data_IF_998806105987
#
_entry.id   IF_998806105987
#
_cell.length_a   1.000
_cell.length_b   1.000
_cell.length_c   1.000
_cell.angle_alpha   90.00
_cell.angle_beta   90.00
_cell.angle_gamma   90.00
#
_symmetry.space_group_name_H-M   'P 1'
#
loop_
_entity.id
_entity.type
_entity.pdbx_description
1 polymer ?
#
# COMPACT_ATOMS: atom_id res chain seq x y z
N UNK A 1 -43.03 -4.44 -30.63
CA UNK A 1 -42.57 -4.00 -29.97
C UNK A 1 -41.43 -4.93 -28.63
N UNK A 2 -40.13 -4.94 -28.45
CA UNK A 2 -38.96 -5.30 -27.55
C UNK A 2 -38.86 -4.74 -26.45
N UNK A 3 -39.32 -6.28 -26.00
CA UNK A 3 -38.96 -5.94 -24.46
C UNK A 3 -36.98 -6.04 -24.46
N UNK A 4 -36.59 -4.99 -23.88
CA UNK A 4 -35.53 -4.93 -23.01
C UNK A 4 -35.15 -5.76 -21.98
N UNK A 5 -34.31 -7.29 -21.72
CA UNK A 5 -34.02 -7.77 -20.55
C UNK A 5 -33.12 -6.99 -19.78
N UNK A 6 -33.12 -5.98 -18.80
CA UNK A 6 -32.38 -6.18 -17.56
C UNK A 6 -31.77 -7.03 -16.90
N UNK A 7 -30.65 -7.12 -16.61
CA UNK A 7 -30.59 -7.90 -15.23
C UNK A 7 -30.87 -7.59 -14.20
N UNK A 8 -31.17 -8.25 -13.42
CA UNK A 8 -32.36 -8.08 -12.37
C UNK A 8 -30.92 -8.11 -10.80
N UNK A 9 -29.59 -8.47 -11.35
CA UNK A 9 -28.65 -8.67 -10.33
C UNK A 9 -27.37 -8.08 -9.74
N UNK A 10 -27.98 -7.17 -8.91
CA UNK A 10 -27.29 -5.94 -8.92
C UNK A 10 -27.83 -5.66 -7.14
N UNK A 11 -28.72 -6.04 -6.51
CA UNK A 11 -29.05 -5.73 -5.17
C UNK A 11 -28.88 -7.00 -4.13
N UNK A 12 -27.60 -7.19 -3.94
CA UNK A 12 -27.02 -7.92 -2.73
C UNK A 12 -25.49 -7.60 -2.76
N UNK A 13 -25.65 -6.44 -1.78
CA UNK A 13 -24.32 -6.00 -0.38
C UNK A 13 -24.29 -5.13 -0.06
N UNK A 14 -23.81 -4.68 1.12
CA UNK A 14 -24.34 -5.13 2.32
C UNK A 14 -24.98 -4.48 3.11
N UNK A 15 -25.75 -4.91 3.93
CA UNK A 15 -26.71 -4.03 5.07
C UNK A 15 -25.69 -3.79 6.82
N UNK A 16 -24.37 -4.31 5.99
CA UNK A 16 -23.28 -4.17 7.37
C UNK A 16 -23.04 -2.64 8.18
N UNK A 17 -22.62 -1.83 6.59
CA UNK A 17 -22.22 -0.36 6.28
C UNK A 17 -22.80 0.80 7.37
N UNK A 18 -24.03 0.40 7.84
CA UNK A 18 -24.58 1.57 7.90
C UNK A 18 -24.95 1.26 9.83
N UNK A 19 -24.50 2.11 10.76
CA UNK A 19 -24.32 2.14 12.24
C UNK A 19 -25.59 2.82 12.58
N UNK A 20 -26.26 1.74 12.64
CA UNK A 20 -27.86 1.84 13.23
C UNK A 20 -27.99 0.78 14.12
N UNK A 21 -28.76 0.86 14.59
CA UNK A 21 -28.57 0.32 15.70
C UNK A 21 -29.60 -0.71 16.09
N UNK A 22 -29.07 -1.84 16.69
CA UNK A 22 -29.99 -3.29 17.25
C UNK A 22 -31.09 -3.02 16.65
N UNK A 23 -31.29 -4.02 15.67
CA UNK A 23 -32.57 -4.72 14.96
C UNK A 23 -32.84 -5.71 14.96
N UNK A 24 -34.20 -5.72 16.37
CA UNK A 24 -34.17 -7.02 16.79
C UNK A 24 -35.20 -8.06 15.31
N UNK A 25 -34.33 -8.71 14.43
CA UNK A 25 -34.94 -9.42 13.36
C UNK A 25 -35.90 -10.63 14.02
N UNK A 26 -36.23 -10.58 15.11
CA UNK A 26 -37.12 -12.14 15.61
C UNK A 26 -38.64 -11.91 15.05
N UNK A 27 -38.97 -10.59 14.55
CA UNK A 27 -40.71 -10.07 14.01
C UNK A 27 -40.48 -10.59 12.43
N UNK A 28 -39.26 -10.92 11.47
CA UNK A 28 -39.27 -10.69 10.18
C UNK A 28 -39.56 -12.06 10.00
N UNK A 29 -41.47 -12.68 9.60
CA UNK A 29 -41.73 -13.83 8.97
C UNK A 29 -42.09 -13.39 8.07
N UNK A 30 -41.46 -13.51 7.49
CA UNK A 30 -41.12 -13.67 5.67
C UNK A 30 -42.01 -14.59 4.88
N UNK A 31 -42.67 -15.50 5.58
CA UNK A 31 -43.80 -16.89 4.75
C UNK A 31 -44.42 -15.98 4.21
N UNK A 32 -45.13 -14.66 4.87
CA UNK A 32 -46.48 -14.14 4.58
C UNK A 32 -46.83 -13.07 3.44
N UNK A 33 -45.68 -12.45 2.59
CA UNK A 33 -45.62 -11.67 1.91
C UNK A 33 -45.03 -12.01 0.61
N UNK A 34 -44.66 -13.18 -0.08
CA UNK A 34 -44.18 -13.77 -1.30
C UNK A 34 -44.85 -14.32 -1.69
N UNK A 35 -46.06 -14.29 -2.98
CA UNK A 35 -46.06 -15.31 -3.31
C UNK A 35 -45.35 -15.48 -4.73
N UNK A 36 -44.53 -15.94 -4.72
CA UNK A 36 -43.40 -16.41 -5.59
C UNK A 36 -44.03 -18.24 -6.11
N UNK A 37 -44.22 -17.70 -7.43
CA UNK A 37 -44.61 -19.21 -8.10
C UNK A 37 -43.31 -19.76 -8.68
N UNK A 38 -42.62 -20.40 -7.40
CA UNK A 38 -40.97 -21.37 -7.97
C UNK A 38 -42.06 -22.59 -8.35
N UNK A 39 -42.57 -22.18 -10.10
CA UNK A 39 -42.77 -23.92 -10.79
C UNK A 39 -42.23 -24.88 -10.05
N UNK A 40 -43.21 -26.17 -9.15
CA UNK A 40 -42.89 -27.56 -9.25
C UNK A 40 -41.20 -27.70 -8.70
N UNK A 41 -40.63 -26.87 -7.63
CA UNK A 41 -39.91 -27.74 -7.02
C UNK A 41 -39.92 -28.26 -5.96
N UNK A 42 -39.73 -29.39 -5.56
CA UNK A 42 -40.03 -30.03 -4.10
C UNK A 42 -39.10 -29.90 -3.36
N UNK A 43 -40.01 -29.10 -2.57
CA UNK A 43 -38.96 -28.51 -1.02
C UNK A 43 -38.69 -29.25 -0.10
N UNK A 44 -39.20 -30.44 -0.14
CA UNK A 44 -38.79 -31.87 0.90
C UNK A 44 -37.65 -32.23 0.56
N UNK A 45 -36.91 -32.24 -0.31
CA UNK A 45 -35.32 -32.82 -0.75
C UNK A 45 -34.48 -31.51 -0.28
N UNK A 46 -34.81 -30.08 0.63
CA UNK A 46 -34.22 -29.40 1.08
C UNK A 46 -33.97 -29.29 2.31
N UNK A 47 -32.79 -30.42 2.59
CA UNK A 47 -32.25 -30.59 4.19
C UNK A 47 -31.29 -29.26 4.39
N UNK A 48 -31.43 -28.47 5.42
CA UNK A 48 -31.25 -27.32 5.83
C UNK A 48 -30.05 -28.42 7.36
N UNK A 49 -28.94 -28.07 6.13
CA UNK A 49 -27.95 -28.80 7.53
C UNK A 49 -28.19 -27.30 8.50
N UNK A 50 -27.58 -27.90 10.19
CA UNK A 50 -27.50 -26.50 11.09
C UNK A 50 -26.77 -25.19 11.07
N UNK A 51 -27.18 -24.48 11.03
CA UNK A 51 -26.30 -23.49 10.62
C UNK A 51 -25.35 -22.95 12.03
N UNK A 52 -24.02 -23.53 11.28
CA UNK A 52 -22.93 -23.11 12.39
C UNK A 52 -22.82 -21.62 12.18
N UNK A 53 -22.50 -20.82 13.26
CA UNK A 53 -21.58 -19.68 13.14
C UNK A 53 -20.97 -19.32 11.47
N UNK A 54 -21.63 -18.18 11.04
CA UNK A 54 -20.73 -17.52 9.36
C UNK A 54 -19.32 -16.52 10.17
N UNK A 55 -18.49 -17.09 10.42
CA UNK A 55 -17.35 -16.78 10.10
C UNK A 55 -17.21 -16.17 8.85
N UNK A 56 -16.79 -14.95 9.10
CA UNK A 56 -16.83 -13.55 8.19
C UNK A 56 -15.44 -13.81 7.31
N UNK A 57 -14.88 -14.37 6.32
CA UNK A 57 -14.23 -14.84 5.37
C UNK A 57 -12.86 -13.96 6.14
N UNK A 58 -12.12 -14.72 6.20
CA UNK A 58 -10.58 -13.86 6.73
C UNK A 58 -9.30 -15.11 6.70
N UNK A 59 -9.81 -15.92 7.08
CA UNK A 59 -8.60 -17.14 8.28
C UNK A 59 -8.33 -17.99 7.60
N UNK A 60 -8.60 -18.46 6.45
CA UNK A 60 -8.22 -20.20 5.91
C UNK A 60 -7.51 -20.03 4.24
N UNK A 61 -7.14 -18.28 3.98
CA UNK A 61 -6.08 -18.31 2.89
C UNK A 61 -4.73 -18.39 3.37
N UNK A 62 -3.97 -19.31 3.95
CA UNK A 62 -2.71 -20.04 2.83
C UNK A 62 -2.52 -21.32 3.06
N UNK A 63 -2.36 -22.23 2.19
CA UNK A 63 -1.92 -23.46 2.67
C UNK A 63 -0.51 -23.35 1.95
N UNK A 64 0.17 -22.52 2.14
CA UNK A 64 2.05 -22.52 2.13
C UNK A 64 2.20 -23.70 1.68
N UNK A 65 2.54 -24.07 0.64
CA UNK A 65 3.31 -25.54 0.53
C UNK A 65 4.68 -24.79 0.78
N UNK A 66 4.87 -25.66 1.98
CA UNK A 66 6.21 -25.85 2.76
C UNK A 66 7.25 -25.98 2.08
N UNK A 67 8.03 -25.38 0.97
CA UNK A 67 9.25 -25.08 0.31
C UNK A 67 9.83 -24.95 1.63
N UNK A 68 10.76 -26.21 1.83
CA UNK A 68 11.42 -26.22 2.86
C UNK A 68 12.83 -25.53 2.28
N UNK A 69 12.58 -24.06 2.43
CA UNK A 69 13.74 -23.23 2.44
C UNK A 69 14.59 -23.69 4.04
N UNK A 70 15.80 -23.81 3.85
CA UNK A 70 16.35 -23.85 4.79
C UNK A 70 16.47 -22.54 5.80
N UNK A 71 15.26 -21.72 6.43
CA UNK A 71 15.08 -20.45 7.44
C UNK A 71 15.87 -20.86 8.76
N UNK A 72 16.73 -19.77 8.47
CA UNK A 72 17.05 -19.29 9.96
C UNK A 72 16.17 -20.06 10.80
N UNK A 73 16.57 -20.66 12.09
CA UNK A 73 15.34 -20.96 12.87
C UNK A 73 16.90 -20.33 14.31
N UNK A 74 15.43 -20.30 15.34
CA UNK A 74 15.85 -19.49 16.51
C UNK A 74 16.86 -20.31 17.35
N UNK A 75 16.69 -21.14 17.51
CA UNK A 75 17.65 -22.73 18.01
C UNK A 75 18.94 -22.65 17.29
N UNK A 76 19.21 -22.55 16.06
CA UNK A 76 20.65 -22.37 15.19
C UNK A 76 21.26 -20.79 15.43
N UNK A 77 20.94 -20.00 15.98
CA UNK A 77 21.14 -18.60 16.27
C UNK A 77 22.23 -18.67 17.32
N UNK A 78 22.97 -18.21 17.26
CA UNK A 78 24.10 -17.98 18.90
C UNK A 78 23.28 -16.76 19.62
N UNK A 79 23.34 -16.83 20.66
CA UNK A 79 23.06 -15.40 21.71
C UNK A 79 24.11 -14.70 21.60
N UNK A 80 24.31 -13.61 21.39
CA UNK A 80 25.27 -12.59 21.31
C UNK A 80 25.95 -12.34 22.98
N UNK A 81 27.25 -12.45 23.14
CA UNK A 81 27.85 -11.73 24.26
C UNK A 81 27.64 -10.19 24.72
N UNK A 82 27.14 -9.80 25.76
CA UNK A 82 26.82 -8.54 25.78
C UNK A 82 28.02 -7.87 25.62
N UNK A 83 27.68 -6.57 25.29
CA UNK A 83 29.25 -5.17 25.24
C UNK A 83 28.53 -4.38 26.26
N UNK A 84 29.38 -2.89 25.99
CA UNK A 84 28.77 -1.53 26.49
C UNK A 84 27.44 -0.79 25.99
N UNK A 85 27.69 -1.43 24.25
CA UNK A 85 26.85 -0.51 23.91
C UNK A 85 25.49 -1.14 23.34
N UNK A 86 25.47 -2.53 23.92
CA UNK A 86 24.29 -3.34 23.71
C UNK A 86 23.97 -4.27 24.84
N UNK A 87 22.20 -3.81 24.65
CA UNK A 87 21.39 -4.66 25.66
C UNK A 87 20.63 -5.34 24.80
N UNK A 88 20.94 -6.72 25.16
CA UNK A 88 20.26 -8.14 24.84
C UNK A 88 19.75 -8.66 25.83
N UNK A 89 17.97 -9.29 25.38
CA UNK A 89 17.26 -9.69 26.29
C UNK A 89 16.92 -11.12 25.75
N UNK A 90 17.20 -12.49 26.46
CA UNK A 90 17.14 -13.78 26.11
C UNK A 90 15.68 -13.94 26.35
N UNK A 91 14.84 -14.52 25.93
CA UNK A 91 13.59 -15.52 26.72
C UNK A 91 13.60 -16.92 26.94
N UNK A 92 12.92 -17.16 27.87
CA UNK A 92 12.68 -18.43 29.02
C UNK A 92 13.11 -19.65 27.75
N UNK A 93 13.32 -19.55 26.62
CA UNK A 93 13.74 -20.80 25.20
C UNK A 93 15.41 -20.71 25.11
N UNK A 94 15.97 -19.57 25.54
CA UNK A 94 17.45 -19.07 25.31
C UNK A 94 17.12 -18.66 23.86
N UNK A 95 16.35 -18.05 22.86
CA UNK A 95 16.52 -16.89 21.69
C UNK A 95 16.47 -15.56 22.40
N UNK A 96 16.81 -15.16 21.17
CA UNK A 96 17.42 -13.47 21.29
C UNK A 96 15.70 -12.55 21.39
N UNK A 97 15.57 -12.11 21.77
CA UNK A 97 14.18 -11.88 22.40
C UNK A 97 14.15 -10.40 21.80
N UNK A 98 15.17 -9.11 22.30
CA UNK A 98 15.19 -7.86 21.74
C UNK A 98 16.40 -7.92 21.92
N UNK A 99 16.92 -7.15 20.99
CA UNK A 99 18.50 -6.98 20.83
C UNK A 99 18.53 -4.97 20.42
N UNK A 100 19.19 -4.18 21.35
CA UNK A 100 18.91 -3.16 21.65
C UNK A 100 20.82 -2.40 21.41
N UNK A 101 21.27 -1.46 19.97
CA UNK A 101 22.56 -1.04 19.90
C UNK A 101 21.76 0.58 20.46
N UNK A 102 22.98 1.62 21.08
CA UNK A 102 22.80 2.38 21.46
C UNK A 102 23.67 3.44 22.18
N UNK A 103 24.00 4.53 21.75
CA UNK A 103 24.89 5.37 21.94
C UNK A 103 26.46 5.86 20.91
N UNK A 104 27.30 6.87 21.42
CA UNK A 104 27.79 7.17 20.28
C UNK A 104 29.10 6.01 19.82
N UNK A 105 29.53 5.01 20.93
CA UNK A 105 29.90 3.93 20.04
C UNK A 105 29.66 2.60 19.81
N UNK A 106 28.76 2.70 18.98
CA UNK A 106 28.04 1.52 18.67
C UNK A 106 28.79 0.31 18.10
N UNK A 107 28.77 -0.65 19.06
CA UNK A 107 29.05 -1.90 18.32
C UNK A 107 28.47 -2.73 17.76
N UNK A 108 28.74 -3.59 16.80
CA UNK A 108 27.62 -4.29 16.10
C UNK A 108 28.33 -6.11 16.18
N UNK A 109 29.47 -5.92 16.91
CA UNK A 109 30.23 -7.35 16.78
C UNK A 109 28.99 -8.75 17.43
N UNK A 110 28.47 -8.65 18.27
CA UNK A 110 27.10 -9.12 18.87
C UNK A 110 26.84 -10.04 17.64
N UNK A 111 26.36 -9.20 16.48
CA UNK A 111 25.52 -9.33 15.72
C UNK A 111 25.71 -9.98 14.27
N UNK A 112 27.04 -10.23 14.42
CA UNK A 112 27.51 -10.54 13.07
C UNK A 112 27.17 -12.23 12.90
N UNK A 113 26.66 -13.12 13.38
CA UNK A 113 26.02 -14.38 13.40
C UNK A 113 24.76 -14.66 13.84
N UNK A 114 23.81 -13.21 14.37
CA UNK A 114 22.74 -13.53 14.32
C UNK A 114 21.82 -13.61 13.65
N UNK A 115 21.17 -14.58 13.07
CA UNK A 115 20.02 -14.67 11.40
C UNK A 115 18.62 -14.89 12.02
N UNK A 116 18.50 -14.38 13.22
CA UNK A 116 16.93 -14.21 13.63
C UNK A 116 17.04 -13.63 15.24
N UNK A 117 16.09 -12.28 15.32
CA UNK A 117 15.65 -11.84 16.93
C UNK A 117 14.15 -11.73 16.51
N UNK A 118 13.39 -11.54 17.82
CA UNK A 118 12.25 -11.03 17.96
C UNK A 118 11.75 -9.53 17.86
N UNK A 119 13.59 -8.69 18.34
CA UNK A 119 13.40 -7.33 17.87
C UNK A 119 14.64 -6.33 17.71
N UNK A 120 14.83 -5.80 17.16
CA UNK A 120 16.05 -5.05 16.85
C UNK A 120 15.72 -3.57 17.06
N UNK A 121 16.73 -3.20 17.79
CA UNK A 121 16.32 -1.59 17.90
C UNK A 121 17.97 -1.00 17.28
N UNK A 122 18.32 0.32 16.74
CA UNK A 122 19.73 0.55 16.42
C UNK A 122 19.61 1.62 16.85
N UNK A 123 19.88 2.82 17.43
CA UNK A 123 19.70 4.38 17.54
C UNK A 123 20.64 5.12 18.52
N UNK A 124 21.00 6.08 18.27
CA UNK A 124 22.12 7.27 18.74
C UNK A 124 23.26 7.00 18.16
N UNK A 125 23.26 6.26 17.24
CA UNK A 125 24.62 5.99 17.00
C UNK A 125 25.43 6.91 16.37
N UNK A 126 26.25 7.57 16.94
CA UNK A 126 26.85 9.20 16.51
C UNK A 126 28.07 8.27 15.54
N UNK A 127 28.29 8.97 14.39
CA UNK A 127 29.29 8.56 14.03
C UNK A 127 29.29 7.29 12.73
N UNK A 128 27.90 6.57 12.42
CA UNK A 128 27.77 5.74 12.39
C UNK A 128 27.62 5.60 10.73
N UNK A 129 27.91 5.31 9.79
CA UNK A 129 28.03 6.09 8.26
C UNK A 129 27.13 5.11 7.60
N UNK A 130 27.15 3.57 7.89
CA UNK A 130 26.68 2.43 7.13
C UNK A 130 26.50 1.56 8.26
N UNK A 131 25.25 0.26 8.21
CA UNK A 131 25.36 -0.95 8.97
C UNK A 131 26.02 -1.62 8.31
N UNK A 132 27.04 -2.31 9.20
CA UNK A 132 28.12 -3.20 9.17
C UNK A 132 26.99 -4.26 8.59
N UNK A 133 27.66 -5.09 7.93
CA UNK A 133 26.93 -6.81 7.07
C UNK A 133 26.30 -7.81 8.19
N UNK A 134 24.90 -7.58 8.23
CA UNK A 134 24.58 -7.89 9.10
C UNK A 134 23.84 -9.86 8.69
N UNK A 135 23.94 -11.04 9.63
CA UNK A 135 23.68 -11.60 9.03
C UNK A 135 22.00 -12.41 9.42
N UNK A 136 20.73 -10.73 9.83
CA UNK A 136 19.91 -11.33 9.93
C UNK A 136 19.04 -11.50 9.24
N UNK A 137 18.14 -12.17 9.33
CA UNK A 137 17.42 -13.05 8.48
C UNK A 137 15.70 -12.86 8.49
N UNK A 138 15.49 -13.21 9.87
CA UNK A 138 13.97 -13.18 10.17
C UNK A 138 14.40 -11.82 11.45
N UNK A 139 12.97 -11.28 11.79
CA UNK A 139 12.59 -10.29 12.65
C UNK A 139 11.47 -10.39 12.96
N UNK A 140 11.14 -11.15 14.28
CA UNK A 140 9.20 -11.32 14.06
C UNK A 140 8.46 -10.17 14.79
N UNK A 141 9.50 -9.50 14.83
CA UNK A 141 8.32 -7.96 15.81
C UNK A 141 8.93 -6.72 14.95
N UNK A 142 9.75 -6.51 15.00
CA UNK A 142 10.17 -4.83 14.99
C UNK A 142 11.83 -4.64 14.85
N UNK A 143 11.93 -3.72 13.38
CA UNK A 143 13.32 -3.43 13.19
C UNK A 143 12.99 -2.13 13.49
N UNK A 144 13.93 -1.41 14.10
CA UNK A 144 13.95 0.05 14.27
C UNK A 144 15.06 0.48 13.93
N UNK A 145 15.29 1.70 13.49
CA UNK A 145 17.05 2.12 12.76
C UNK A 145 16.22 4.18 12.97
N UNK A 146 16.34 4.56 14.28
CA UNK A 146 16.34 6.09 14.53
C UNK A 146 17.59 6.68 15.05
N UNK A 147 17.22 8.02 14.30
CA UNK A 147 18.35 8.72 15.29
C UNK A 147 19.88 8.78 14.87
N UNK A 148 19.84 8.04 13.83
CA UNK A 148 21.60 7.97 13.58
C UNK A 148 21.98 8.87 12.06
N UNK A 149 22.44 10.55 13.01
CA UNK A 149 22.39 11.27 11.88
C UNK A 149 23.32 10.94 10.88
N UNK A 150 24.52 10.38 10.99
CA UNK A 150 25.14 10.24 10.18
C UNK A 150 25.08 9.05 9.52
N UNK A 151 24.21 8.08 9.58
CA UNK A 151 23.86 7.03 8.75
C UNK A 151 23.28 7.12 7.15
N UNK A 152 24.44 6.80 6.44
CA UNK A 152 24.05 7.27 5.06
C UNK A 152 23.57 5.82 4.22
N UNK A 153 23.89 4.86 4.74
CA UNK A 153 23.99 3.35 4.55
C UNK A 153 23.36 2.01 5.21
N UNK A 154 22.45 1.71 4.88
CA UNK A 154 21.44 0.51 5.88
C UNK A 154 21.68 -0.61 4.90
N UNK A 155 22.53 -1.42 3.60
CA UNK A 155 22.59 -2.39 3.14
C UNK A 155 23.02 -3.16 4.09
N UNK A 156 23.54 -2.88 5.44
CA UNK A 156 23.99 -4.04 6.14
C UNK A 156 22.83 -4.88 6.44
N UNK A 157 21.40 -4.53 6.03
CA UNK A 157 20.30 -5.43 6.75
C UNK A 157 19.84 -5.87 4.81
N UNK A 158 20.60 -6.54 4.42
CA UNK A 158 20.39 -6.85 2.78
C UNK A 158 19.90 -8.51 2.77
N UNK A 159 19.77 -9.17 4.13
CA UNK A 159 20.06 -10.60 4.24
C UNK A 159 18.40 -10.35 4.91
N UNK A 160 18.17 -9.07 5.15
CA UNK A 160 16.45 -9.46 5.70
C UNK A 160 15.40 -9.71 4.49
N UNK A 161 15.01 -10.77 5.34
CA UNK A 161 14.01 -11.45 4.40
C UNK A 161 12.32 -11.00 4.97
N UNK A 162 12.09 -11.24 6.31
CA UNK A 162 10.68 -11.38 7.06
C UNK A 162 11.14 -9.95 8.51
N UNK A 163 10.26 -9.35 7.99
CA UNK A 163 9.83 -8.31 9.75
C UNK A 163 8.09 -8.63 9.83
N UNK A 164 8.34 -8.84 11.30
CA UNK A 164 7.14 -9.07 11.89
C UNK A 164 6.40 -10.30 11.39
N UNK A 165 5.43 -10.75 12.00
CA UNK A 165 4.54 -11.87 12.51
C UNK A 165 3.44 -12.04 13.43
N UNK A 166 2.77 -12.78 13.87
CA UNK A 166 1.83 -13.30 14.59
C UNK A 166 1.75 -12.51 15.81
N UNK A 167 3.10 -11.67 16.57
CA UNK A 167 3.01 -11.34 17.66
C UNK A 167 2.04 -10.69 17.65
N UNK A 168 1.23 -10.75 18.64
CA UNK A 168 0.38 -9.79 19.25
C UNK A 168 1.09 -8.26 19.32
N UNK A 169 0.86 -7.10 17.86
CA UNK A 169 1.38 -6.08 18.74
C UNK A 169 0.62 -5.44 19.85
N UNK A 170 1.61 -4.85 20.52
CA UNK A 170 1.71 -4.88 22.42
C UNK A 170 0.23 -3.62 22.18
N UNK A 171 0.14 -3.19 21.84
CA UNK A 171 -0.95 -2.43 21.44
C UNK A 171 -0.72 -0.99 20.95
N UNK A 172 0.52 -0.71 20.83
CA UNK A 172 1.80 0.44 20.84
C UNK A 172 1.87 0.63 19.50
N UNK A 173 1.60 -0.10 18.18
CA UNK A 173 1.49 -0.39 16.76
C UNK A 173 3.11 -0.74 16.58
N UNK A 174 4.21 -1.01 17.56
CA UNK A 174 5.02 -0.84 17.28
C UNK A 174 5.59 -2.23 16.99
N UNK A 175 5.39 -2.60 15.55
CA UNK A 175 5.48 -3.86 14.66
C UNK A 175 6.06 -3.49 13.34
N UNK A 176 6.98 -4.34 12.73
CA UNK A 176 7.36 -4.03 11.39
C UNK A 176 8.65 -3.06 11.36
N UNK A 177 8.93 -2.32 10.27
CA UNK A 177 10.24 -1.55 10.05
C UNK A 177 10.13 -0.12 9.85
N UNK A 178 11.06 0.72 10.86
CA UNK A 178 10.64 1.88 11.51
C UNK A 178 12.00 2.17 10.87
N UNK A 179 12.01 3.05 10.14
CA UNK A 179 13.31 4.08 9.69
C UNK A 179 13.07 5.20 10.41
N UNK A 180 13.62 6.06 11.22
CA UNK A 180 13.12 7.35 11.41
C UNK A 180 14.20 8.32 12.15
N UNK A 181 14.62 9.54 11.82
CA UNK A 181 15.05 10.60 12.32
C UNK A 181 16.87 10.24 11.62
N UNK A 182 17.08 9.78 10.46
CA UNK A 182 18.32 9.70 10.12
C UNK A 182 18.85 10.44 9.14
N UNK A 183 19.23 11.44 9.28
CA UNK A 183 19.01 13.07 8.52
C UNK A 183 20.24 12.86 7.54
N UNK A 184 20.99 12.12 7.53
CA UNK A 184 21.68 12.07 6.17
C UNK A 184 21.84 10.58 5.73
N UNK A 185 20.70 9.25 5.89
CA UNK A 185 19.85 8.18 4.74
C UNK A 185 19.63 8.91 3.50
N UNK A 186 20.55 8.30 2.77
CA UNK A 186 19.82 8.49 1.09
C UNK A 186 19.22 7.99 0.16
N UNK A 187 18.99 6.54 0.99
CA UNK A 187 18.62 5.61 -0.03
C UNK A 187 18.54 3.93 1.23
N UNK A 188 17.15 3.83 0.60
CA UNK A 188 16.58 2.53 1.47
C UNK A 188 16.65 1.48 0.08
N UNK A 189 17.53 0.46 0.21
CA UNK A 189 17.83 -0.42 -0.94
C UNK A 189 18.29 -2.00 -0.82
N UNK A 190 18.32 -2.70 -1.54
CA UNK A 190 18.93 -4.20 -1.28
C UNK A 190 18.37 -4.99 -0.32
N UNK A 191 17.55 -4.55 0.31
CA UNK A 191 16.72 -5.49 1.51
C UNK A 191 15.54 -6.06 0.34
N UNK A 192 15.78 -7.94 0.60
CA UNK A 192 14.93 -8.95 0.06
C UNK A 192 13.82 -9.44 0.99
N UNK A 193 13.31 -7.65 1.48
CA UNK A 193 11.84 -7.93 2.50
C UNK A 193 10.73 -8.42 1.68
N UNK A 194 10.55 -10.08 1.36
CA UNK A 194 9.82 -10.34 0.58
C UNK A 194 8.30 -10.73 1.16
N UNK A 195 8.54 -10.82 2.73
CA UNK A 195 7.57 -10.76 3.56
C UNK A 195 7.45 -9.47 4.85
N UNK A 196 7.08 -8.41 4.64
CA UNK A 196 6.49 -7.63 5.92
C UNK A 196 5.27 -8.14 6.63
N UNK A 197 5.23 -9.32 6.85
CA UNK A 197 3.76 -10.21 7.58
C UNK A 197 2.84 -9.69 8.87
N UNK A 198 1.94 -8.73 8.63
CA UNK A 198 0.97 -7.65 9.14
C UNK A 198 2.52 -6.91 9.93
N UNK A 199 2.79 -6.19 9.51
CA UNK A 199 3.67 -5.69 9.96
C UNK A 199 3.65 -3.77 9.13
N UNK A 200 3.74 -2.84 10.00
CA UNK A 200 3.73 -1.54 9.10
C UNK A 200 4.70 -1.32 9.06
N UNK A 201 5.50 -0.49 7.88
CA UNK A 201 6.52 0.54 7.01
C UNK A 201 6.32 1.76 6.94
N UNK A 202 7.37 2.13 8.48
CA UNK A 202 7.33 3.83 8.62
C UNK A 202 8.55 4.54 8.31
N UNK A 203 8.66 4.89 7.62
CA UNK A 203 9.93 5.53 7.22
C UNK A 203 9.53 6.83 7.01
N UNK A 204 10.15 7.63 8.30
CA UNK A 204 9.64 9.59 8.78
C UNK A 204 10.85 9.88 9.17
N UNK A 205 10.64 11.27 8.55
CA UNK A 205 11.91 12.26 9.30
C UNK A 205 13.37 12.25 8.33
N UNK A 206 13.53 11.40 7.46
CA UNK A 206 14.61 11.27 7.03
C UNK A 206 14.87 12.42 5.29
N UNK A 207 15.39 13.07 6.08
CA UNK A 207 15.17 14.52 5.11
C UNK A 207 16.38 14.36 3.57
N UNK A 208 17.62 13.55 3.90
CA UNK A 208 18.39 13.00 2.76
C UNK A 208 17.61 11.69 2.03
N UNK A 209 16.53 11.32 2.11
CA UNK A 209 16.14 9.92 1.92
C UNK A 209 15.34 10.01 0.30
N UNK A 210 16.38 9.70 -0.54
CA UNK A 210 15.49 10.43 -2.20
C UNK A 210 15.31 8.96 -2.96
N UNK A 211 15.46 8.05 -2.73
CA UNK A 211 15.06 6.16 -3.13
C UNK A 211 14.61 5.40 -1.45
N UNK A 212 13.20 4.64 -1.85
CA UNK A 212 12.91 3.89 -0.89
C UNK A 212 12.64 2.65 -2.48
N UNK A 213 13.29 1.77 -2.40
CA UNK A 213 13.38 0.45 -3.14
C UNK A 213 13.05 -1.22 -2.52
N UNK A 214 11.79 -1.43 -2.59
CA UNK A 214 11.80 -2.72 -1.72
C UNK A 214 11.25 -4.05 -2.63
N UNK A 215 11.95 -4.50 -3.47
CA UNK A 215 11.66 -4.77 -4.60
C UNK A 215 11.12 -6.48 -4.42
N UNK A 216 10.76 -6.74 -3.11
CA UNK A 216 10.21 -8.04 -2.99
C UNK A 216 9.20 -8.07 -2.22
N UNK A 217 8.47 -6.75 -1.54
CA UNK A 217 7.59 -6.34 -1.05
C UNK A 217 6.17 -6.72 -1.29
N UNK A 218 5.37 -7.27 -1.20
CA UNK A 218 4.22 -8.34 -1.53
C UNK A 218 3.09 -7.80 -0.55
N UNK A 219 3.28 -7.60 0.82
CA UNK A 219 2.13 -7.25 1.41
C UNK A 219 2.67 -5.98 2.93
N UNK A 220 2.40 -5.03 3.11
CA UNK A 220 2.22 -4.26 3.90
C UNK A 220 0.91 -3.98 5.21
N UNK A 221 0.92 -3.91 6.23
CA UNK A 221 0.00 -3.61 7.07
C UNK A 221 -0.43 -2.58 6.57
N UNK A 222 0.08 -1.26 7.71
CA UNK A 222 0.32 -0.29 7.54
C UNK A 222 1.75 0.35 6.26
N UNK A 223 1.46 1.80 5.39
CA UNK A 223 2.39 2.48 5.55
C UNK A 223 2.59 3.57 5.11
N UNK A 224 3.41 4.43 5.79
CA UNK A 224 3.53 5.67 6.46
C UNK A 224 5.04 6.01 5.97
N UNK A 225 4.98 6.95 5.07
CA UNK A 225 6.23 7.46 4.45
C UNK A 225 6.39 8.70 4.48
N UNK A 226 6.56 9.58 5.64
CA UNK A 226 6.36 11.30 6.50
C UNK A 226 8.20 11.94 6.16
N UNK A 227 7.72 13.26 5.97
CA UNK A 227 8.48 14.00 6.29
C UNK A 227 10.28 13.58 5.70
N UNK A 228 10.43 12.83 4.30
CA UNK A 228 11.09 12.41 3.62
C UNK A 228 11.60 13.13 2.44
N UNK A 229 13.06 12.70 1.39
CA UNK A 229 12.97 13.60 0.62
C UNK A 229 12.60 12.97 -1.25
N UNK A 230 11.85 12.11 -0.58
CA UNK A 230 11.65 10.70 -1.85
C UNK A 230 10.90 11.07 -3.05
N UNK A 231 11.74 11.02 -3.73
CA UNK A 231 11.39 11.61 -5.45
C UNK A 231 10.59 10.57 -5.87
N UNK A 232 10.91 9.05 -5.75
CA UNK A 232 10.35 8.23 -6.12
C UNK A 232 10.21 7.04 -5.66
N UNK A 233 8.90 6.75 -5.57
CA UNK A 233 8.30 5.52 -4.89
C UNK A 233 8.38 4.13 -5.59
N UNK A 234 8.79 2.74 -5.98
CA UNK A 234 9.20 1.53 -6.37
C UNK A 234 8.68 0.71 -5.70
N UNK A 235 7.71 0.27 -5.89
CA UNK A 235 7.52 -1.26 -4.74
C UNK A 235 6.32 -2.27 -6.32
N UNK A 236 7.44 -2.77 -7.38
CA UNK A 236 7.02 -3.22 -7.94
C UNK A 236 5.83 -4.33 -7.67
N UNK A 237 6.35 -4.88 -6.56
CA UNK A 237 5.21 -6.55 -5.87
C UNK A 237 4.38 -6.75 -4.96
N UNK A 238 4.48 -5.16 -4.45
CA UNK A 238 2.83 -4.80 -3.88
C UNK A 238 1.93 -5.12 -3.86
N UNK A 239 1.07 -5.92 -3.56
CA UNK A 239 -0.10 -6.29 -4.01
C UNK A 239 -1.17 -6.40 -3.01
N UNK A 240 -0.90 -5.91 -1.46
CA UNK A 240 -1.84 -6.07 -0.50
C UNK A 240 -1.19 -4.83 0.08
N UNK A 241 -1.93 -3.92 0.69
CA UNK A 241 -2.09 -2.97 1.96
C UNK A 241 -3.28 -3.64 3.07
N UNK A 242 -3.19 -3.49 4.17
CA UNK A 242 -4.04 -4.00 5.24
C UNK A 242 -4.73 -2.81 5.93
N UNK A 243 -4.15 -1.82 5.71
CA UNK A 243 -4.28 -0.49 6.21
C UNK A 243 -4.12 0.85 5.28
N UNK A 244 -4.04 1.91 5.84
CA UNK A 244 -3.51 2.96 5.06
C UNK A 244 -2.63 2.65 4.22
N UNK A 245 -2.17 3.18 3.18
CA UNK A 245 -1.01 3.93 2.47
C UNK A 245 -0.75 5.40 2.66
N UNK A 246 -0.03 6.17 3.33
CA UNK A 246 0.48 7.40 3.14
C UNK A 246 1.77 7.69 2.77
N UNK A 247 1.65 8.66 1.57
CA UNK A 247 2.90 9.24 1.13
C UNK A 247 2.81 10.72 1.66
N UNK A 248 3.15 11.37 2.53
CA UNK A 248 3.06 12.84 3.15
C UNK A 248 4.22 13.39 3.14
N UNK A 249 4.41 15.04 3.21
CA UNK A 249 5.15 15.78 2.89
C UNK A 249 6.33 15.37 2.08
N UNK A 250 6.64 14.58 0.83
CA UNK A 250 7.24 14.02 0.28
C UNK A 250 7.46 14.68 -1.22
N UNK A 251 8.84 15.03 -2.02
CA UNK A 251 8.92 15.62 -3.34
C UNK A 251 8.85 14.77 -4.28
N UNK A 252 7.43 13.54 -4.19
CA UNK A 252 7.32 12.32 -5.30
C UNK A 252 7.25 13.37 -6.29
N UNK A 253 7.95 12.63 -7.69
CA UNK A 253 7.63 12.68 -8.88
C UNK A 253 7.02 11.39 -9.24
N UNK A 254 7.06 10.03 -8.92
CA UNK A 254 6.59 8.61 -9.26
C UNK A 254 6.63 7.82 -8.03
N UNK A 255 5.03 7.69 -8.25
CA UNK A 255 4.65 6.09 -7.45
C UNK A 255 4.28 5.12 -8.52
N UNK A 256 5.48 4.25 -8.29
CA UNK A 256 4.78 2.76 -9.02
C UNK A 256 4.82 1.60 -8.65
N UNK A 257 3.56 1.33 -8.28
CA UNK A 257 2.81 0.00 -7.54
C UNK A 257 2.03 -0.74 -8.74
N UNK A 258 2.79 -1.67 -9.80
CA UNK A 258 1.88 -2.15 -10.81
C UNK A 258 1.01 -2.80 -10.74
N UNK A 259 1.38 -3.71 -9.05
CA UNK A 259 0.64 -4.92 -8.79
C UNK A 259 -0.04 -4.64 -8.03
N UNK A 260 -0.57 -3.57 -7.57
CA UNK A 260 -1.30 -3.43 -5.91
C UNK A 260 -2.71 -3.60 -6.47
N UNK A 261 -3.03 -4.90 -6.26
CA UNK A 261 -4.66 -5.45 -5.89
C UNK A 261 -5.28 -4.44 -5.22
N UNK A 262 -5.06 -4.77 -3.98
CA UNK A 262 -6.08 -4.38 -2.54
C UNK A 262 -5.40 -3.28 -1.48
N UNK A 263 -5.70 -2.09 -1.30
CA UNK A 263 -5.61 -1.47 -0.28
C UNK A 263 -6.93 -1.16 1.00
N UNK A 264 -6.80 -1.88 1.88
CA UNK A 264 -8.12 -1.88 2.87
C UNK A 264 -8.50 -0.87 3.40
N UNK A 265 -7.59 -0.03 3.81
CA UNK A 265 -7.72 1.41 4.28
C UNK A 265 -7.54 2.53 2.64
N UNK A 266 -7.17 3.64 3.60
CA UNK A 266 -6.94 4.95 3.03
C UNK A 266 -5.78 4.55 1.68
N UNK A 267 -5.76 5.72 0.71
CA UNK A 267 -4.56 6.09 -0.02
C UNK A 267 -4.26 7.48 0.27
N UNK A 268 -3.42 8.42 0.95
CA UNK A 268 -2.94 9.57 0.94
C UNK A 268 -1.76 9.65 0.17
N UNK A 269 -1.99 10.55 -0.72
CA UNK A 269 -0.47 10.47 -1.62
C UNK A 269 -0.46 12.20 -1.40
N UNK A 270 0.27 12.54 -0.63
CA UNK A 270 -0.02 14.59 -0.29
C UNK A 270 1.89 14.52 -0.25
N UNK A 271 2.03 15.29 -0.76
CA UNK A 271 3.23 16.20 -1.09
C UNK A 271 3.29 17.70 -0.32
N UNK A 272 4.29 18.18 -0.06
CA UNK A 272 4.30 19.24 0.52
C UNK A 272 4.91 20.08 -0.71
N UNK A 273 5.37 21.29 -0.78
CA UNK A 273 6.31 22.10 -1.60
C UNK A 273 7.52 21.80 -1.37
N UNK A 274 7.78 21.07 -0.31
CA UNK A 274 9.00 20.08 -0.53
C UNK A 274 9.90 20.64 -1.83
N UNK A 275 10.98 21.22 -1.91
CA UNK A 275 11.97 21.69 -3.23
C UNK A 275 13.07 20.07 -3.26
N UNK A 276 12.88 19.13 -4.15
CA UNK A 276 13.81 17.98 -4.05
C UNK A 276 15.31 18.55 -3.59
N UNK A 277 16.05 17.76 -3.16
CA UNK A 277 17.96 18.09 -2.96
C UNK A 277 17.87 18.12 -4.31
N UNK A 278 19.03 19.40 -5.06
CA UNK A 278 19.62 19.75 -5.83
C UNK A 278 20.48 18.57 -6.70
N UNK A 279 20.65 18.05 -8.06
CA UNK A 279 20.64 16.36 -8.64
C UNK A 279 19.48 15.20 -7.95
N UNK A 280 19.26 15.61 -7.19
CA UNK A 280 18.07 14.17 -6.92
C UNK A 280 17.49 13.84 -8.03
N UNK A 281 16.58 14.96 -8.79
CA UNK A 281 16.00 13.98 -10.23
C UNK A 281 16.91 13.48 -10.81
N UNK A 282 17.75 14.04 -11.23
CA UNK A 282 19.24 13.28 -12.16
C UNK A 282 19.65 11.59 -11.69
N UNK A 283 20.24 11.90 -10.48
CA UNK A 283 20.73 10.84 -9.68
C UNK A 283 19.15 9.65 -9.96
N UNK A 284 18.00 10.14 -9.61
CA UNK A 284 16.93 8.95 -9.72
C UNK A 284 16.51 8.20 -10.83
N UNK A 285 16.81 9.86 -11.63
CA UNK A 285 16.10 9.00 -13.06
C UNK A 285 17.77 8.12 -13.94
N UNK A 286 18.81 7.86 -13.54
CA UNK A 286 19.61 7.57 -13.82
C UNK A 286 19.39 5.89 -13.28
N UNK A 287 18.81 6.12 -12.01
CA UNK A 287 18.78 4.77 -10.93
C UNK A 287 17.55 3.84 -11.60
N UNK A 288 16.49 4.56 -11.51
CA UNK A 288 15.53 4.08 -12.54
C UNK A 288 15.94 3.89 -13.90
N UNK A 289 16.60 4.18 -14.69
CA UNK A 289 16.85 3.64 -15.75
C UNK A 289 17.67 1.87 -15.32
N UNK A 290 18.51 2.40 -14.48
CA UNK A 290 19.70 1.32 -14.33
C UNK A 290 18.76 -0.30 -13.43
N UNK A 291 17.42 0.33 -12.86
CA UNK A 291 16.58 -0.42 -12.38
C UNK A 291 15.74 -1.63 -13.49
N UNK A 292 15.34 -0.53 -14.11
CA UNK A 292 14.48 -1.35 -15.31
C UNK A 292 14.98 -2.20 -16.34
N UNK A 293 16.38 -1.61 -15.84
CA UNK A 293 17.70 -2.77 -16.80
C UNK A 293 17.88 -4.00 -15.95
N UNK A 294 17.62 -3.39 -14.35
CA UNK A 294 17.87 -4.73 -13.81
C UNK A 294 16.60 -5.76 -13.52
N UNK A 295 15.55 -4.93 -13.54
CA UNK A 295 14.17 -6.08 -13.57
C UNK A 295 13.80 -6.52 -14.72
N UNK A 296 13.97 -6.20 -15.89
CA UNK A 296 14.30 -6.64 -17.07
C UNK A 296 15.26 -7.82 -17.43
N UNK A 297 16.08 -7.19 -16.93
CA UNK A 297 17.63 -8.56 -16.64
C UNK A 297 16.90 -9.72 -16.20
N UNK A 298 16.22 -9.82 -14.79
CA UNK A 298 15.73 -11.03 -13.91
C UNK A 298 14.39 -11.12 -14.49
N UNK A 299 13.73 -10.65 -14.98
CA UNK A 299 12.41 -10.80 -15.90
C UNK A 299 12.64 -11.95 -16.75
N UNK A 300 13.76 -11.67 -18.00
CA UNK A 300 14.48 -12.55 -18.66
C UNK A 300 14.77 -13.81 -18.27
N UNK A 301 15.98 -13.67 -17.16
CA UNK A 301 16.15 -14.95 -16.06
C UNK A 301 15.18 -15.38 -16.25
N UNK A 302 13.79 -14.92 -15.90
CA UNK A 302 12.79 -15.95 -15.23
C UNK A 302 12.08 -16.49 -16.11
N UNK A 303 12.33 -15.57 -17.13
CA UNK A 303 11.29 -16.06 -18.64
C UNK A 303 12.30 -17.74 -19.23
N UNK A 304 13.41 -17.36 -18.80
CA UNK A 304 14.68 -18.85 -19.24
C UNK A 304 14.40 -19.82 -18.54
N UNK A 305 13.79 -19.62 -17.31
CA UNK A 305 13.51 -20.67 -16.56
C UNK A 305 11.88 -21.46 -16.55
N UNK A 306 11.17 -20.25 -17.05
CA UNK A 306 9.79 -21.09 -17.46
C UNK A 306 9.69 -21.40 -18.61
N UNK A 307 10.71 -21.82 -19.49
CA UNK A 307 10.69 -22.33 -20.61
C UNK A 307 11.33 -23.84 -20.41
N UNK A 308 11.66 -24.26 -19.11
CA UNK A 308 11.35 -25.56 -18.43
C UNK A 308 10.25 -25.75 -17.70
N UNK A 309 8.97 -25.57 -17.85
CA UNK A 309 7.84 -26.17 -18.10
C UNK A 309 6.93 -24.75 -16.57
N UNK A 310 7.55 -24.21 -16.56
CA UNK A 310 6.41 -22.98 -15.28
C UNK A 310 5.92 -22.43 -15.95
N UNK A 311 4.58 -21.93 -14.95
CA UNK A 311 3.20 -20.78 -15.35
C UNK A 311 3.59 -19.67 -15.77
N UNK A 312 3.24 -18.87 -16.73
CA UNK A 312 3.52 -17.81 -16.78
C UNK A 312 3.32 -16.97 -15.95
N UNK A 313 3.65 -15.67 -16.10
CA UNK A 313 3.42 -14.07 -14.88
C UNK A 313 3.06 -13.62 -15.32
N UNK A 314 2.85 -13.15 -16.51
CA UNK A 314 2.26 -12.00 -17.72
C UNK A 314 0.51 -11.90 -17.73
N UNK A 315 0.14 -12.02 -16.46
CA UNK A 315 -1.56 -12.48 -16.74
C UNK A 315 -2.03 -11.28 -15.27
N UNK A 316 -0.62 -10.89 -14.33
CA UNK A 316 -1.23 -10.57 -13.32
C UNK A 316 -2.19 -8.86 -13.37
N UNK A 317 -2.37 -8.33 -14.30
CA UNK A 317 -3.52 -6.61 -14.59
C UNK A 317 -3.88 -7.51 -15.71
N UNK A 318 -3.46 -8.45 -16.82
CA UNK A 318 -4.66 -9.03 -18.12
C UNK A 318 -6.41 -8.75 -17.76
N UNK A 319 -6.28 -9.37 -16.71
CA UNK A 319 -7.49 -8.79 -16.15
C UNK A 319 -7.46 -8.11 -14.71
N UNK A 320 -7.63 -6.88 -14.14
CA UNK A 320 -7.69 -6.74 -12.68
C UNK A 320 -8.36 -7.87 -12.18
N UNK A 321 -7.98 -8.50 -10.92
CA UNK A 321 -9.45 -9.30 -10.35
C UNK A 321 -10.57 -7.89 -10.09
N UNK A 322 -11.65 -8.62 -9.79
CA UNK A 322 -12.85 -8.02 -9.68
C UNK A 322 -12.58 -7.44 -8.47
N UNK A 323 -12.00 -8.48 -7.63
CA UNK A 323 -11.32 -7.82 -6.01
C UNK A 323 -10.51 -6.79 -6.03
N UNK A 324 -10.14 -6.19 -7.31
CA UNK A 324 -8.75 -5.39 -6.80
C UNK A 324 -9.26 -3.70 -6.76
N UNK A 325 -9.17 -3.35 -5.00
CA UNK A 325 -9.88 -2.67 -4.88
C UNK A 325 -8.92 -1.77 -3.56
N UNK A 326 -9.68 -0.10 -3.30
CA UNK A 326 -9.32 0.57 -2.19
C UNK A 326 -10.61 0.49 -1.55
N UNK A 327 -10.30 0.07 -0.48
CA UNK A 327 -11.86 0.04 0.63
C UNK A 327 -11.94 1.42 1.57
N UNK A 328 -10.85 2.24 1.39
CA UNK A 328 -11.30 3.89 1.88
C UNK A 328 -11.06 4.84 0.70
N UNK A 329 -10.63 5.54 1.28
CA UNK A 329 -10.33 6.96 0.16
C UNK A 329 -9.50 6.98 -0.46
N UNK A 330 -9.07 7.80 -1.52
CA UNK A 330 -7.91 8.24 -2.26
C UNK A 330 -8.12 9.16 -2.49
N UNK A 331 -7.16 9.65 -1.73
CA UNK A 331 -6.39 11.18 -1.94
C UNK A 331 -5.16 10.67 -2.40
N UNK A 332 -5.16 11.84 -3.59
CA UNK A 332 -3.86 12.33 -4.12
C UNK A 332 -4.11 14.04 -3.99
N UNK A 333 -3.07 14.82 -3.26
CA UNK A 333 -3.53 16.34 -3.09
C UNK A 333 -2.18 16.44 -3.50
N UNK A 334 -2.04 18.02 -4.00
CA UNK A 334 -1.55 18.88 -5.20
C UNK A 334 -0.18 19.42 -3.89
N UNK A 335 -0.23 19.09 -3.03
CA UNK A 335 1.08 19.96 -2.48
C UNK A 335 2.51 19.05 -2.81
N UNK A 336 2.23 18.03 -3.70
CA UNK A 336 3.39 17.43 -4.42
C UNK A 336 3.51 18.18 -6.10
N UNK A 337 3.93 19.52 -6.18
CA UNK A 337 4.35 20.13 -7.44
C UNK A 337 4.48 19.44 -8.49
N UNK A 338 5.58 18.24 -7.95
CA UNK A 338 6.13 17.71 -8.71
C UNK A 338 6.25 16.21 -9.45
N UNK A 339 5.06 15.96 -8.33
CA UNK A 339 4.03 14.56 -8.84
C UNK A 339 4.00 14.28 -10.78
N UNK A 340 4.65 13.81 -11.14
CA UNK A 340 4.61 13.61 -12.75
C UNK A 340 3.76 12.38 -13.29
N UNK A 341 3.96 11.46 -12.25
CA UNK A 341 3.55 10.07 -12.91
C UNK A 341 3.21 8.93 -11.30
N UNK A 342 1.99 8.70 -11.72
CA UNK A 342 1.00 7.51 -10.40
C UNK A 342 0.42 6.21 -11.16
N UNK A 343 1.31 5.16 -11.10
CA UNK A 343 1.33 4.25 -11.47
C UNK A 343 0.00 2.78 -10.33
N UNK A 344 -0.86 2.77 -10.45
CA UNK A 344 -1.33 2.19 -9.34
C UNK A 344 -2.32 1.08 -10.35
N UNK A 345 -1.37 0.44 -11.68
CA UNK A 345 -2.06 -0.10 -12.67
C UNK A 345 -3.03 -1.41 -12.32
N UNK A 346 -3.32 -2.09 -11.13
CA UNK A 346 -4.39 -3.46 -10.83
C UNK A 346 -5.42 -2.91 -10.29
N UNK A 347 -6.01 -1.45 -9.72
CA UNK A 347 -6.80 -1.22 -8.79
C UNK A 347 -8.39 -1.09 -10.21
N UNK A 348 -9.23 -1.82 -9.89
CA UNK A 348 -10.24 -1.49 -10.65
C UNK A 348 -11.61 -0.78 -9.91
N UNK A 349 -11.22 -0.53 -8.82
CA UNK A 349 -12.52 0.45 -7.69
C UNK A 349 -11.95 1.06 -6.62
N UNK A 350 -12.41 1.98 -6.54
CA UNK A 350 -12.09 2.48 -5.20
C UNK A 350 -13.74 3.09 -4.15
N UNK A 351 -13.85 2.70 -3.17
CA UNK A 351 -15.19 2.07 -2.07
C UNK A 351 -15.62 3.40 -1.47
N UNK A 352 -14.61 4.13 -1.23
CA UNK A 352 -14.81 5.98 -0.30
C UNK A 352 -14.54 6.01 -1.78
N UNK A 353 -14.23 7.66 -1.40
CA UNK A 353 -14.18 8.99 -2.13
C UNK A 353 -12.78 8.82 -3.24
N UNK A 354 -12.88 9.04 -4.28
CA UNK A 354 -11.93 9.52 -5.27
C UNK A 354 -11.33 10.63 -5.31
N UNK A 355 -10.73 11.23 -4.56
CA UNK A 355 -10.11 13.06 -4.38
C UNK A 355 -9.03 13.08 -5.02
N UNK A 356 -8.72 13.98 -6.51
CA UNK A 356 -7.73 14.29 -7.14
C UNK A 356 -7.87 15.79 -6.86
N UNK A 357 -6.70 16.58 -6.51
CA UNK A 357 -6.43 17.94 -6.06
C UNK A 357 -5.80 18.37 -4.92
N UNK A 358 -5.92 20.28 -5.07
CA UNK A 358 -5.51 20.63 -4.08
C UNK A 358 -6.57 20.65 -2.75
N UNK A 359 -6.49 19.51 -1.68
CA UNK A 359 -7.46 19.45 -1.13
C UNK A 359 -7.63 20.71 0.55
N UNK A 360 -6.10 21.07 0.59
CA UNK A 360 -6.16 21.71 1.23
C UNK A 360 -6.79 23.16 0.79
N UNK A 361 -7.50 24.21 1.86
CA UNK A 361 -8.00 25.47 1.60
C UNK A 361 -7.22 26.84 1.23
N UNK A 362 -5.87 25.85 1.03
CA UNK A 362 -4.44 26.73 0.86
C UNK A 362 -4.07 26.92 -0.56
N UNK A 363 -4.79 27.63 -1.48
CA UNK A 363 -4.41 26.97 -2.66
C UNK A 363 -2.86 28.02 -2.94
N UNK A 364 -1.93 26.82 -3.78
CA UNK A 364 -1.11 26.44 -4.58
C UNK A 364 -0.53 25.24 -4.99
N UNK A 365 -0.09 24.81 -6.10
CA UNK A 365 0.65 25.10 -7.20
C UNK A 365 0.29 24.17 -8.56
N UNK A 366 0.90 24.92 -9.46
CA UNK A 366 1.03 23.81 -10.99
C UNK A 366 1.58 22.20 -10.77
N UNK A 367 0.92 21.87 -10.85
CA UNK A 367 1.15 20.16 -10.68
C UNK A 367 1.67 20.35 -12.62
N UNK A 368 3.38 19.54 -12.83
CA UNK A 368 3.44 19.56 -14.10
C UNK A 368 3.62 18.58 -14.98
N UNK A 369 3.31 17.62 -14.44
CA UNK A 369 2.82 16.06 -14.99
C UNK A 369 2.42 15.58 -16.17
N UNK A 370 2.62 14.83 -16.91
CA UNK A 370 2.72 14.51 -18.06
C UNK A 370 1.45 13.15 -17.84
N UNK A 371 1.76 12.85 -16.92
CA UNK A 371 0.65 11.52 -16.77
C UNK A 371 0.62 10.64 -15.60
N UNK A 372 -0.97 11.17 -15.11
CA UNK A 372 -1.18 10.71 -14.19
C UNK A 372 -2.78 9.27 -14.59
N UNK A 373 -1.95 7.93 -14.51
CA UNK A 373 -2.44 6.48 -15.00
C UNK A 373 -3.48 5.80 -14.25
N UNK A 374 -5.16 6.63 -13.86
CA UNK A 374 -5.91 5.93 -13.04
C UNK A 374 -6.99 5.16 -14.38
N UNK A 375 -5.96 4.38 -15.61
CA UNK A 375 -6.74 4.21 -16.34
C UNK A 375 -7.30 2.41 -16.13
N UNK A 376 -6.92 2.26 -15.08
CA UNK A 376 -7.09 0.89 -13.86
C UNK A 376 -9.05 1.08 -13.48
N UNK A 377 -8.71 2.42 -12.95
CA UNK A 377 -10.01 2.68 -12.26
C UNK A 377 -11.99 2.57 -13.24
N UNK A 378 -12.07 1.75 -12.87
CA UNK A 378 -13.91 1.44 -12.97
C UNK A 378 -14.93 2.01 -12.41
N UNK A 379 -14.76 1.89 -10.90
CA UNK A 379 -15.46 2.22 -9.95
C UNK A 379 -15.26 3.18 -9.08
N UNK A 380 -16.01 4.17 -8.72
CA UNK A 380 -15.70 5.21 -7.76
C UNK A 380 -16.67 4.82 -6.78
N UNK A 381 -17.46 4.03 -5.99
CA UNK A 381 -18.48 3.84 -5.19
C UNK A 381 -18.87 4.98 -4.48
N UNK A 382 -18.20 6.19 -3.80
CA UNK A 382 -18.71 7.31 -3.49
C UNK A 382 -18.93 8.18 -4.64
N UNK A 383 -17.89 9.54 -3.47
CA UNK A 383 -17.96 11.09 -4.90
C UNK A 383 -16.53 10.60 -5.39
N UNK A 384 -16.92 10.91 -6.67
CA UNK A 384 -15.76 11.54 -7.79
C UNK A 384 -15.43 13.00 -7.35
N UNK A 385 -14.13 13.69 -6.78
CA UNK A 385 -13.84 15.34 -7.21
C UNK A 385 -12.70 15.05 -7.36
N UNK A 386 -12.53 16.27 -8.36
CA UNK A 386 -11.18 16.55 -9.12
C UNK A 386 -11.45 18.31 -8.63
N UNK A 387 -10.80 18.92 -8.28
CA UNK A 387 -9.91 20.11 -7.71
C UNK A 387 -9.04 20.85 -7.86
N UNK A 388 -9.09 21.88 -8.83
CA UNK A 388 -7.83 22.72 -9.04
C UNK A 388 -6.84 21.90 -9.95
N UNK A 389 -6.56 20.78 -10.78
CA UNK A 389 -5.66 19.84 -11.01
C UNK A 389 -5.42 20.32 -12.62
N UNK A 390 -4.23 21.08 -12.45
CA UNK A 390 -3.76 21.56 -14.03
C UNK A 390 -2.83 20.30 -14.94
N UNK A 391 -3.01 19.26 -14.23
CA UNK A 391 -2.02 18.13 -14.65
C UNK A 391 -3.35 17.47 -15.92
N UNK A 392 -4.52 17.54 -15.03
CA UNK A 392 -5.48 17.00 -16.10
C UNK A 392 -6.26 17.98 -16.82
N UNK A 393 -4.93 18.24 -18.00
CA UNK A 393 -5.83 18.67 -19.26
C UNK A 393 -7.14 18.22 -19.71
N UNK A 394 -7.36 16.78 -19.83
CA UNK A 394 -7.95 16.06 -20.18
C UNK A 394 -8.32 14.76 -19.12
N UNK A 395 -10.07 14.83 -19.78
CA UNK A 395 -10.27 13.50 -18.52
C UNK A 395 -9.86 12.12 -19.40
N UNK A 396 -9.30 11.93 -19.72
CA UNK A 396 -8.86 10.59 -20.78
C UNK A 396 -8.44 9.51 -19.34
N UNK A 397 -7.70 10.07 -18.43
CA UNK A 397 -7.23 8.91 -17.34
C UNK A 397 -8.38 8.88 -16.82
N UNK A 398 -9.59 8.89 -16.76
CA UNK A 398 -11.38 8.48 -16.37
C UNK A 398 -11.46 7.74 -17.39
N UNK A 399 -10.53 7.08 -18.72
CA UNK A 399 -11.78 6.38 -20.15
C UNK A 399 -12.27 5.28 -19.53
N UNK A 400 -11.86 4.48 -18.17
CA UNK A 400 -12.70 3.02 -18.47
C UNK A 400 -13.86 3.87 -16.81
N UNK A 401 -13.77 4.15 -16.24
CA UNK A 401 -14.37 4.58 -15.36
C UNK A 401 -15.76 4.52 -15.82
N UNK A 402 -16.79 4.12 -15.13
CA UNK A 402 -18.04 3.20 -15.89
C UNK A 402 -19.20 3.62 -14.42
N UNK A 403 -18.73 3.94 -13.06
CA UNK A 403 -19.53 4.16 -12.25
C UNK A 403 -19.29 5.07 -11.25
N UNK A 404 -20.03 6.14 -10.71
CA UNK A 404 -19.72 7.24 -9.53
C UNK A 404 -21.19 7.05 -9.16
N UNK A 405 -21.21 6.27 -7.54
CA UNK A 405 -22.15 6.30 -6.59
C UNK A 405 -22.83 7.33 -5.99
N UNK A 406 -22.08 8.51 -5.99
CA UNK A 406 -22.76 9.84 -5.50
C UNK A 406 -22.36 10.98 -5.89
N UNK A 407 -21.70 11.41 -6.21
CA UNK A 407 -21.42 13.06 -6.79
C UNK A 407 -19.99 12.92 -7.45
N UNK A 408 -20.22 13.45 -8.75
CA UNK A 408 -18.68 13.86 -9.28
C UNK A 408 -18.90 15.32 -9.03
N UNK A 409 -17.94 15.90 -8.35
CA UNK A 409 -17.27 17.48 -8.73
C UNK A 409 -16.18 17.55 -9.43
N UNK A 410 -16.02 18.56 -10.54
CA UNK A 410 -15.12 19.24 -11.17
C UNK A 410 -15.29 20.60 -11.42
N UNK A 411 -13.95 21.08 -10.25
CA UNK A 411 -14.32 21.97 -10.24
C UNK A 411 -12.61 22.85 -10.18
N UNK A 412 -12.39 24.46 -10.42
CA UNK A 412 -11.41 25.08 -10.75
C UNK A 412 -10.08 24.28 -11.50
N UNK A 413 -10.79 23.60 -12.19
CA UNK A 413 -10.04 23.23 -13.56
C UNK A 413 -10.30 23.59 -14.85
N UNK A 414 -9.67 24.96 -14.82
CA UNK A 414 -9.84 25.49 -16.50
C UNK A 414 -9.63 25.22 -17.68
N UNK A 415 -8.51 23.89 -17.83
CA UNK A 415 -8.27 23.11 -19.14
C UNK A 415 -9.29 22.07 -19.05
N UNK A 416 -9.95 21.74 -17.83
CA UNK A 416 -11.07 20.88 -18.35
C UNK A 416 -12.15 21.53 -18.34
N UNK A 417 -12.38 22.28 -17.87
CA UNK A 417 -13.46 23.36 -18.46
C UNK A 417 -13.71 23.78 -19.86
N UNK A 418 -12.84 23.94 -20.36
CA UNK A 418 -12.54 23.89 -21.78
C UNK A 418 -12.99 22.85 -22.91
N UNK A 419 -12.78 21.36 -21.80
CA UNK A 419 -12.97 20.13 -22.69
C UNK A 419 -14.62 19.88 -22.62
N UNK A 420 -15.43 19.25 -23.68
CA UNK A 420 -16.46 18.88 -22.33
C UNK A 420 -15.96 17.75 -21.86
N UNK A 421 -17.23 17.42 -21.08
CA UNK A 421 -16.79 16.32 -19.93
C UNK A 421 -17.04 14.81 -20.71
N UNK A 422 -16.40 13.89 -20.94
CA UNK A 422 -16.56 12.67 -21.64
C UNK A 422 -18.00 12.03 -21.09
N UNK A 423 -18.94 11.49 -22.21
CA UNK A 423 -20.02 11.19 -22.08
C UNK A 423 -20.27 9.77 -20.69
N UNK A 424 -18.67 8.99 -20.89
CA UNK A 424 -18.77 8.06 -19.97
C UNK A 424 -18.81 8.38 -18.38
N UNK A 425 -18.70 9.72 -17.93
CA UNK A 425 -18.29 10.29 -16.82
C UNK A 425 -19.77 10.98 -16.51
N UNK A 426 -20.15 11.33 -17.05
CA UNK A 426 -22.01 11.51 -16.79
C UNK A 426 -22.72 10.57 -16.92
N UNK A 427 -22.47 9.61 -17.86
CA UNK A 427 -23.46 8.52 -17.64
C UNK A 427 -23.26 7.69 -16.08
N UNK A 428 -21.54 7.57 -16.22
CA UNK A 428 -21.47 6.35 -15.26
C UNK A 428 -22.04 7.60 -13.62
N UNK A 429 -22.45 9.01 -13.21
CA UNK A 429 -22.91 9.50 -12.38
C UNK A 429 -23.67 9.52 -11.94
N UNK A 430 -24.56 8.49 -10.59
CA UNK A 430 -25.79 8.19 -10.13
C UNK A 430 -26.58 9.90 -10.18
N UNK A 431 -25.81 10.15 -9.06
CA UNK A 431 -26.48 11.54 -8.00
C UNK A 431 -26.05 12.46 -8.70
N UNK A 432 -25.57 13.52 -8.19
CA UNK A 432 -25.40 15.09 -8.61
C UNK A 432 -23.99 15.33 -9.33
N UNK A 433 -24.09 15.89 -11.07
CA UNK A 433 -22.86 16.09 -11.63
C UNK A 433 -22.38 17.78 -11.67
N UNK A 434 -21.63 18.30 -10.82
CA UNK A 434 -21.13 19.64 -10.45
C UNK A 434 -19.85 20.03 -11.45
N UNK A 435 -19.59 20.59 -12.79
CA UNK A 435 -19.10 21.12 -13.46
C UNK A 435 -18.76 22.71 -13.27
N UNK A 436 -17.80 23.46 -13.15
CA UNK A 436 -17.65 24.78 -12.34
C UNK A 436 -16.37 25.28 -12.32
N UNK A 437 -16.63 26.77 -12.01
CA UNK A 437 -15.23 27.17 -11.51
C UNK A 437 -15.30 27.27 -9.84
N UNK A 438 -16.32 27.30 -9.12
CA UNK A 438 -16.11 27.41 -7.96
C UNK A 438 -16.58 25.78 -6.81
N UNK A 439 -15.85 25.54 -6.60
CA UNK A 439 -16.39 23.84 -5.95
C UNK A 439 -17.20 24.17 -4.46
N UNK A 440 -18.52 23.19 -4.98
CA UNK A 440 -19.45 23.18 -3.95
C UNK A 440 -18.01 22.54 -2.40
N UNK A 441 -18.73 22.95 -1.17
CA UNK A 441 -18.11 22.70 0.09
C UNK A 441 -18.53 20.90 -0.16
N UNK A 442 -17.60 20.65 0.70
CA UNK A 442 -17.53 19.21 0.37
C UNK A 442 -18.53 18.51 2.16
N UNK A 443 -19.18 17.27 1.31
CA UNK A 443 -20.12 16.96 1.85
C UNK A 443 -18.93 15.34 2.60
N UNK A 444 -18.39 15.62 3.62
CA UNK A 444 -17.39 14.50 4.36
C UNK A 444 -18.17 13.44 4.93
#
# INVERSE_FOLDING_TARGET
>A
MKFLKAPLLAIALPVAAFGLGDWDLSELNLKDKLDFDLGGMDLEKLKFGSVGEFDLLGSKLNPQKKRKREECRPKDCPVPAPVSSCTSKVNSNGNLESFTIEGPDCDFSPLDNVCFAERVTITGCVGLTALPKLSLQVVEEMVAVTDNPDLADISGLSQLRTVGGDGQSDGNGQSGLSVTNNTSLQEIWGMDLCNLIEAPLDIEENPALEALELPCLELAEDTDLDDNALVVLNLPFMKTGRSNFNLRNNPIVAVNMPRVASIEGNVNINGEDATPPSGALERQASRIASLKAETAKRLEEKKALKKKGGSSFEEFCGRAPESAAVFGNMNIDQGNLLLESVSLGCLGTVTGNLNLGNLSDGGNSVMTGEFLDLTGIVTAAQNLRVETNPVLATLETFSNLQFVGVNTTICQNPELLESSVPSNIEEATQGSFFFGDVCPPRDD
#
